data_IF_944584813057
#
_entry.id   IF_944584813057
#
_cell.length_a   1.000
_cell.length_b   1.000
_cell.length_c   1.000
_cell.angle_alpha   90.00
_cell.angle_beta   90.00
_cell.angle_gamma   90.00
#
_symmetry.space_group_name_H-M   'P 1'
#
loop_
_entity.id
_entity.type
_entity.pdbx_description
1 polymer ?
#
# COMPACT_ATOMS: atom_id res chain seq x y z
N UNK A 1 -15.97 19.80 -0.56
CA UNK A 1 -16.83 20.45 -2.22
C UNK A 1 -16.87 21.69 -1.16
N UNK A 2 -16.82 22.89 -2.19
CA UNK A 2 -17.38 23.86 -1.81
C UNK A 2 -18.87 24.07 -2.29
N UNK A 3 -20.09 23.82 -1.62
CA UNK A 3 -21.42 24.76 -1.78
C UNK A 3 -21.17 26.61 -2.25
N UNK A 4 -21.98 26.62 -3.32
CA UNK A 4 -22.43 27.81 -3.54
C UNK A 4 -23.40 28.42 -3.30
N UNK A 5 -24.59 27.84 -3.80
CA UNK A 5 -25.87 27.95 -3.75
C UNK A 5 -26.43 26.85 -3.16
N UNK A 6 -27.04 27.44 -1.93
CA UNK A 6 -28.23 26.80 -1.28
C UNK A 6 -29.15 25.87 -1.71
N UNK A 7 -29.27 24.97 -1.82
CA UNK A 7 -30.62 23.71 -2.45
C UNK A 7 -30.44 22.50 -2.25
N UNK A 8 -31.11 21.70 -3.16
CA UNK A 8 -31.10 20.50 -3.47
C UNK A 8 -29.79 19.62 -4.16
N UNK A 9 -29.10 19.42 -3.67
CA UNK A 9 -27.80 18.57 -4.21
C UNK A 9 -28.28 17.11 -4.52
N UNK A 10 -28.00 16.44 -5.95
CA UNK A 10 -28.35 15.05 -6.20
C UNK A 10 -26.47 14.38 -6.91
N UNK A 11 -26.59 13.49 -5.95
CA UNK A 11 -25.11 12.35 -5.77
C UNK A 11 -25.66 11.35 -6.91
N UNK A 12 -25.00 10.75 -7.78
CA UNK A 12 -25.01 9.26 -8.57
C UNK A 12 -23.55 8.44 -8.10
N UNK A 13 -24.06 7.86 -7.42
CA UNK A 13 -22.69 6.48 -6.92
C UNK A 13 -22.83 5.64 -7.66
N UNK A 14 -21.70 5.01 -8.43
CA UNK A 14 -21.75 4.19 -9.10
C UNK A 14 -20.41 3.06 -8.77
N UNK A 15 -20.44 2.12 -8.33
CA UNK A 15 -19.16 0.78 -8.17
C UNK A 15 -19.69 -0.73 -8.35
N UNK A 16 -18.51 -1.26 -8.22
CA UNK A 16 -18.15 -2.31 -8.43
C UNK A 16 -17.23 -3.12 -7.43
N UNK A 17 -17.35 -3.42 -6.42
CA UNK A 17 -18.62 -3.97 -5.39
C UNK A 17 -19.24 -2.44 -5.02
N UNK A 18 -19.20 -2.73 -3.48
CA UNK A 18 -20.00 -2.05 -2.88
C UNK A 18 -19.36 -0.71 -2.60
N UNK A 19 -20.47 0.48 -2.23
CA UNK A 19 -19.85 1.62 -1.47
C UNK A 19 -20.70 2.24 -0.54
N UNK A 20 -20.60 3.60 -0.11
CA UNK A 20 -21.47 4.52 0.74
C UNK A 20 -20.51 5.96 -0.27
N UNK A 21 -21.68 6.88 0.14
CA UNK A 21 -21.61 8.05 0.13
C UNK A 21 -21.64 9.17 1.50
N UNK A 22 -21.12 9.86 2.13
CA UNK A 22 -21.18 10.42 3.37
C UNK A 22 -21.15 11.80 2.73
N UNK A 23 -22.06 12.87 3.46
CA UNK A 23 -21.44 14.49 3.22
C UNK A 23 -21.88 14.43 4.62
N UNK A 24 -21.28 15.41 4.90
CA UNK A 24 -21.62 16.20 6.07
C UNK A 24 -21.87 14.63 7.74
N UNK A 25 -21.26 13.85 7.66
CA UNK A 25 -21.28 12.03 7.94
C UNK A 25 -22.87 11.76 8.33
N UNK A 26 -23.43 12.39 7.41
CA UNK A 26 -24.98 11.73 7.18
C UNK A 26 -24.53 10.63 6.04
N UNK A 27 -25.23 9.98 5.94
CA UNK A 27 -25.32 8.87 4.27
C UNK A 27 -26.39 9.59 3.19
N UNK A 28 -25.62 9.56 2.39
CA UNK A 28 -26.89 10.74 0.99
C UNK A 28 -26.86 8.89 0.16
N UNK A 29 -25.58 8.17 -0.32
CA UNK A 29 -26.13 7.30 -1.07
C UNK A 29 -25.11 5.42 -0.38
N UNK A 30 -26.14 4.60 -0.48
CA UNK A 30 -26.16 3.47 0.42
C UNK A 30 -25.75 2.12 -0.98
N UNK A 31 -24.60 2.35 -1.17
CA UNK A 31 -24.21 1.16 -2.42
C UNK A 31 -23.81 0.26 -2.01
N UNK A 32 -23.86 -0.22 -0.55
CA UNK A 32 -23.04 -1.34 0.00
C UNK A 32 -23.63 -2.71 -1.00
N UNK A 33 -22.81 -3.90 -0.77
CA UNK A 33 -22.91 -5.09 -1.27
C UNK A 33 -21.78 -5.50 -2.09
N UNK A 34 -21.53 -6.99 -2.13
CA UNK A 34 -21.09 -7.43 -3.22
C UNK A 34 -22.23 -7.44 -4.17
N UNK A 35 -21.39 -7.04 -5.50
CA UNK A 35 -22.23 -6.69 -6.85
C UNK A 35 -21.39 -6.43 -7.99
N UNK A 36 -21.87 -6.68 -9.14
CA UNK A 36 -21.21 -6.29 -10.76
C UNK A 36 -21.75 -4.55 -10.51
N UNK A 37 -21.03 -3.41 -11.36
CA UNK A 37 -21.16 -2.89 -11.70
C UNK A 37 -22.53 -1.62 -11.36
N UNK A 38 -22.93 -1.08 -10.12
CA UNK A 38 -24.52 -0.65 -9.74
C UNK A 38 -24.23 0.36 -9.76
N UNK A 39 -25.38 1.29 -9.74
CA UNK A 39 -25.46 2.63 -9.95
C UNK A 39 -26.61 3.07 -8.49
N UNK A 40 -26.46 3.78 -7.59
CA UNK A 40 -27.38 4.08 -6.82
C UNK A 40 -27.21 6.03 -6.75
N UNK A 41 -28.70 6.44 -6.41
CA UNK A 41 -28.54 8.24 -6.33
C UNK A 41 -29.26 8.15 -5.13
N UNK A 42 -28.77 9.24 -4.72
CA UNK A 42 -29.29 10.15 -3.35
C UNK A 42 -29.04 11.77 -3.54
N UNK A 43 -29.50 12.45 -2.34
CA UNK A 43 -30.20 13.84 -2.29
C UNK A 43 -29.53 14.39 -0.68
N UNK A 44 -29.22 15.19 -0.75
CA UNK A 44 -29.26 16.31 0.49
C UNK A 44 -29.25 17.82 0.01
N UNK A 45 -29.94 18.45 1.27
CA UNK A 45 -30.33 20.05 1.11
C UNK A 45 -29.13 20.46 1.63
N UNK A 46 -28.32 21.52 0.78
CA UNK A 46 -26.77 22.21 1.96
C UNK A 46 -27.02 23.55 1.48
N UNK A 47 -26.28 24.25 2.27
CA UNK A 47 -26.12 25.76 2.47
C UNK A 47 -24.80 25.88 2.00
N UNK A 48 -24.68 27.17 1.45
CA UNK A 48 -23.36 27.89 1.23
C UNK A 48 -22.14 27.27 1.86
N UNK A 49 -21.41 26.94 1.60
CA UNK A 49 -20.15 26.56 2.06
C UNK A 49 -19.13 25.69 2.34
N UNK A 50 -17.95 25.16 3.27
CA UNK A 50 -17.87 23.36 2.62
C UNK A 50 -18.63 22.71 3.19
N UNK A 51 -18.43 21.52 2.48
CA UNK A 51 -19.18 20.19 2.85
C UNK A 51 -18.54 19.61 2.94
N UNK A 52 -18.08 18.59 3.89
CA UNK A 52 -17.44 17.36 3.89
C UNK A 52 -17.93 16.16 3.15
N UNK A 53 -16.59 15.92 2.44
CA UNK A 53 -17.47 14.67 1.74
C UNK A 53 -16.72 12.64 1.99
N UNK A 54 -17.11 12.26 2.73
CA UNK A 54 -16.46 10.74 2.57
C UNK A 54 -16.74 9.61 1.68
N UNK A 55 -16.07 9.07 0.90
CA UNK A 55 -16.56 7.93 0.09
C UNK A 55 -15.86 6.56 0.74
N UNK A 56 -16.76 5.88 0.58
CA UNK A 56 -16.16 4.26 0.91
C UNK A 56 -16.29 3.16 0.30
N UNK A 57 -15.50 2.54 -0.28
CA UNK A 57 -15.47 2.01 -1.54
C UNK A 57 -14.74 0.21 -1.20
N UNK A 58 -15.46 -0.98 -1.26
CA UNK A 58 -14.82 -2.23 -1.05
C UNK A 58 -14.62 -2.91 -2.44
N UNK A 59 -13.80 -3.85 -2.76
CA UNK A 59 -13.89 -4.64 -4.03
C UNK A 59 -13.36 -6.14 -3.29
N UNK A 60 -14.15 -7.16 -3.87
CA UNK A 60 -13.98 -8.54 -3.25
C UNK A 60 -13.42 -8.76 -4.21
N UNK A 61 -13.27 -8.71 -5.83
CA UNK A 61 -13.17 -9.32 -6.88
C UNK A 61 -13.63 -9.38 -8.43
N UNK A 62 -12.86 -9.16 -9.18
CA UNK A 62 -13.61 -9.03 -10.49
C UNK A 62 -13.06 -7.44 -11.15
N UNK A 63 -14.03 -7.04 -11.98
CA UNK A 63 -13.42 -5.94 -12.29
C UNK A 63 -13.48 -4.83 -11.30
N UNK A 64 -12.85 -3.61 -11.22
CA UNK A 64 -13.07 -2.53 -10.02
C UNK A 64 -13.86 -1.37 -11.13
N UNK A 65 -14.42 -0.99 -10.70
CA UNK A 65 -14.83 1.00 -10.88
C UNK A 65 -15.68 1.25 -9.73
N UNK A 66 -15.25 2.84 -10.24
CA UNK A 66 -16.01 3.69 -8.98
C UNK A 66 -16.12 4.78 -9.66
N UNK A 67 -17.41 5.43 -9.41
CA UNK A 67 -18.10 6.70 -10.19
C UNK A 67 -19.03 7.51 -9.60
N UNK A 68 -18.72 8.79 -8.99
CA UNK A 68 -19.40 9.83 -8.35
C UNK A 68 -19.69 11.26 -9.26
N UNK A 69 -20.28 11.54 -9.29
CA UNK A 69 -21.21 12.69 -9.98
C UNK A 69 -21.96 13.41 -8.82
N UNK A 70 -21.82 14.12 -9.30
CA UNK A 70 -22.73 15.33 -8.38
C UNK A 70 -23.89 16.68 -9.33
N UNK A 71 -24.74 17.19 -9.66
CA UNK A 71 -25.61 17.59 -10.03
C UNK A 71 -26.62 18.60 -9.05
N UNK A 72 -26.91 19.55 -9.09
CA UNK A 72 -27.71 20.40 -8.01
C UNK A 72 -27.40 22.79 -8.57
N UNK A 73 -28.21 23.22 -7.47
CA UNK A 73 -28.23 24.76 -8.30
C UNK A 73 -27.19 25.24 -8.81
N UNK A 74 -26.88 26.07 -10.46
CA UNK A 74 -25.89 26.07 -11.06
C UNK A 74 -24.74 24.55 -11.54
N UNK A 75 -25.05 23.86 -11.32
CA UNK A 75 -24.18 22.53 -11.56
C UNK A 75 -25.22 21.61 -12.08
N UNK A 76 -24.81 21.44 -13.82
CA UNK A 76 -25.15 20.38 -14.64
C UNK A 76 -25.14 19.21 -14.22
N UNK A 77 -24.12 18.98 -14.27
CA UNK A 77 -22.59 17.87 -13.79
C UNK A 77 -21.42 18.26 -13.17
N UNK A 78 -20.93 17.05 -12.42
CA UNK A 78 -19.63 17.80 -11.47
C UNK A 78 -19.32 16.12 -11.87
N UNK A 79 -18.49 15.82 -12.40
CA UNK A 79 -17.64 14.53 -11.60
C UNK A 79 -16.40 14.14 -10.77
N UNK A 80 -17.19 14.06 -9.01
CA UNK A 80 -16.01 14.35 -7.91
C UNK A 80 -15.01 13.23 -8.12
N UNK A 81 -15.59 11.39 -8.43
CA UNK A 81 -14.30 10.88 -8.71
C UNK A 81 -14.96 9.81 -9.64
N UNK A 82 -13.77 9.71 -10.98
CA UNK A 82 -13.90 8.44 -12.12
C UNK A 82 -12.39 7.68 -11.92
N UNK A 83 -12.64 6.38 -11.07
CA UNK A 83 -11.85 5.79 -11.00
C UNK A 83 -11.95 4.64 -11.51
N UNK A 84 -10.91 3.98 -12.74
CA UNK A 84 -11.75 2.62 -13.51
C UNK A 84 -9.93 2.02 -12.39
N UNK A 85 -10.05 1.96 -11.65
CA UNK A 85 -9.17 0.72 -11.34
C UNK A 85 -9.48 -0.34 -11.72
N UNK A 86 -8.83 -0.51 -13.37
CA UNK A 86 -8.16 -1.73 -13.49
C UNK A 86 -7.36 -2.62 -12.82
N UNK A 87 -7.47 -3.80 -12.27
CA UNK A 87 -6.70 -4.51 -11.69
C UNK A 87 -5.39 -4.46 -12.42
N UNK A 88 -4.30 -3.76 -12.47
CA UNK A 88 -3.01 -3.51 -13.24
C UNK A 88 -2.95 -5.23 -12.88
N UNK A 89 -2.68 -5.87 -14.34
CA UNK A 89 -2.60 -7.30 -14.42
C UNK A 89 -1.30 -7.39 -13.76
N UNK A 90 -0.64 -8.34 -13.16
CA UNK A 90 0.55 -8.47 -12.45
C UNK A 90 1.22 -8.69 -14.00
N UNK A 91 2.42 -8.02 -13.99
CA UNK A 91 2.96 -7.96 -15.73
C UNK A 91 3.93 -9.27 -15.59
N UNK A 92 4.34 -10.11 -15.11
CA UNK A 92 4.20 -11.49 -14.75
C UNK A 92 3.26 -12.77 -14.61
N UNK A 93 3.53 -13.71 -14.93
CA UNK A 93 2.62 -15.00 -14.59
C UNK A 93 2.61 -15.02 -12.69
N UNK A 94 1.62 -14.89 -12.56
CA UNK A 94 1.01 -14.87 -11.02
C UNK A 94 0.75 -16.91 -11.17
N UNK A 95 1.51 -17.01 -10.03
CA UNK A 95 1.26 -18.51 -9.92
C UNK A 95 1.56 -19.17 -9.06
N UNK A 96 2.00 -18.59 -7.79
CA UNK A 96 2.59 -19.30 -6.39
C UNK A 96 2.59 -17.94 -5.69
N UNK A 97 1.47 -17.67 -5.22
CA UNK A 97 1.08 -16.57 -3.90
C UNK A 97 1.90 -17.10 -2.58
N UNK A 98 2.26 -16.69 -2.14
CA UNK A 98 3.13 -16.93 -0.85
C UNK A 98 2.00 -16.53 0.13
N UNK A 99 1.10 -17.62 0.92
CA UNK A 99 0.01 -17.55 1.76
C UNK A 99 0.53 -17.28 3.35
N UNK A 100 0.20 -16.33 3.82
CA UNK A 100 0.26 -16.01 5.33
C UNK A 100 -0.60 -16.31 5.94
N UNK A 101 -1.14 -17.61 7.23
CA UNK A 101 -1.61 -17.86 8.03
C UNK A 101 -1.83 -17.23 9.40
N UNK A 102 -1.14 -17.87 10.25
CA UNK A 102 -1.14 -17.73 11.48
C UNK A 102 0.49 -17.18 11.99
N UNK A 103 1.22 -17.79 11.30
CA UNK A 103 2.54 -17.04 11.57
C UNK A 103 3.45 -16.14 10.48
N UNK A 104 4.61 -15.40 10.87
CA UNK A 104 5.14 -14.91 10.31
C UNK A 104 5.89 -15.93 9.14
N UNK A 105 5.85 -15.32 7.50
CA UNK A 105 6.59 -15.86 6.43
C UNK A 105 7.66 -15.10 6.15
N UNK A 106 8.59 -15.89 5.67
CA UNK A 106 9.94 -15.16 5.62
C UNK A 106 10.18 -15.49 3.60
N UNK A 107 10.73 -14.69 3.16
CA UNK A 107 11.19 -15.00 1.53
C UNK A 107 12.04 -14.33 1.14
N UNK A 108 13.21 -14.84 1.00
CA UNK A 108 14.57 -14.32 0.88
C UNK A 108 14.71 -14.27 -0.47
N UNK A 109 14.73 -13.35 -1.47
CA UNK A 109 15.33 -13.09 -2.81
C UNK A 109 15.01 -11.74 -3.32
N UNK A 110 15.73 -11.44 -4.69
CA UNK A 110 15.79 -10.39 -5.08
C UNK A 110 14.24 -9.57 -5.19
N UNK A 111 13.99 -8.44 -4.23
CA UNK A 111 12.78 -7.82 -4.12
C UNK A 111 13.21 -6.60 -4.75
N UNK A 112 12.22 -6.30 -5.55
CA UNK A 112 12.26 -4.67 -5.91
C UNK A 112 12.12 -3.61 -5.42
N UNK A 113 12.79 -2.60 -5.49
CA UNK A 113 12.93 -1.76 -3.83
C UNK A 113 14.22 -1.82 -3.17
N UNK A 114 14.77 -3.33 -2.51
CA UNK A 114 15.34 -3.42 -1.95
C UNK A 114 17.29 -3.75 -2.72
N UNK A 115 18.01 -3.76 -2.28
CA UNK A 115 19.03 -4.75 -2.77
C UNK A 115 19.41 -6.33 -2.85
N UNK A 116 19.97 -7.07 -3.38
CA UNK A 116 19.58 -8.43 -3.81
C UNK A 116 19.98 -9.61 -2.99
N UNK A 117 20.19 -8.76 -1.37
CA UNK A 117 19.99 -9.46 -0.38
C UNK A 117 18.69 -8.81 0.67
N UNK A 118 17.46 -8.37 0.12
CA UNK A 118 16.08 -8.44 0.16
C UNK A 118 15.96 -9.72 1.25
N UNK A 119 15.00 -9.11 1.98
CA UNK A 119 14.57 -10.32 3.41
C UNK A 119 13.13 -10.27 3.49
N UNK A 120 11.72 -10.31 2.72
CA UNK A 120 10.81 -9.90 2.86
C UNK A 120 10.08 -10.73 4.16
N UNK A 121 9.47 -10.05 5.02
CA UNK A 121 8.30 -10.45 6.03
C UNK A 121 6.82 -10.65 5.73
N UNK A 122 6.06 -11.12 5.67
CA UNK A 122 4.87 -11.23 5.47
C UNK A 122 4.01 -11.42 6.92
N UNK A 123 3.31 -11.00 7.29
CA UNK A 123 2.70 -10.94 9.02
C UNK A 123 0.99 -11.70 8.36
N UNK A 124 0.63 -12.31 9.45
CA UNK A 124 -0.90 -12.40 9.38
C UNK A 124 -1.86 -11.48 9.48
N UNK A 125 -1.52 -10.31 9.83
CA UNK A 125 -2.25 -8.76 9.94
C UNK A 125 -2.07 -7.66 8.38
N UNK A 126 -1.81 -8.94 7.09
CA UNK A 126 -1.15 -8.43 5.93
C UNK A 126 -0.52 -6.79 6.69
N UNK A 127 0.31 -7.19 7.05
CA UNK A 127 1.30 -5.50 7.10
C UNK A 127 2.24 -6.54 6.55
N UNK A 128 3.47 -6.09 5.47
CA UNK A 128 4.41 -6.58 5.05
C UNK A 128 5.82 -5.56 5.37
N UNK A 129 7.06 -6.54 5.28
CA UNK A 129 8.23 -5.52 5.16
C UNK A 129 9.19 -6.00 4.44
N UNK A 130 10.17 -5.24 3.88
CA UNK A 130 11.66 -6.02 3.58
C UNK A 130 12.59 -5.31 4.00
N UNK A 131 13.29 -6.62 4.65
CA UNK A 131 14.56 -5.88 5.62
C UNK A 131 15.61 -5.94 4.35
N UNK A 132 16.14 -4.97 4.11
CA UNK A 132 17.61 -5.28 3.17
C UNK A 132 19.14 -5.69 4.46
N UNK A 133 19.62 -6.54 4.32
CA UNK A 133 20.69 -6.73 4.79
C UNK A 133 21.86 -6.30 4.11
N UNK A 134 21.77 -5.78 2.91
CA UNK A 134 23.11 -4.68 2.89
C UNK A 134 23.42 -3.33 3.47
N UNK A 135 21.99 -3.07 3.52
CA UNK A 135 21.85 -1.74 4.19
C UNK A 135 21.36 -1.50 5.93
N UNK A 136 21.22 -2.74 6.20
CA UNK A 136 20.85 -2.99 7.67
C UNK A 136 19.35 -2.27 8.19
N UNK A 137 18.31 -2.03 7.31
CA UNK A 137 17.37 -1.34 7.27
C UNK A 137 16.07 -2.00 6.94
N UNK A 138 14.82 -1.45 6.98
CA UNK A 138 13.98 -1.72 6.66
C UNK A 138 13.63 -1.11 4.99
N UNK A 139 14.05 -1.70 4.16
CA UNK A 139 13.66 -0.95 2.74
C UNK A 139 12.20 -0.82 2.32
N UNK A 140 11.29 -1.44 2.60
CA UNK A 140 9.72 -0.96 2.06
C UNK A 140 8.87 -1.45 3.18
N UNK A 141 7.38 -1.55 3.36
CA UNK A 141 6.68 -1.87 3.83
C UNK A 141 4.82 -1.81 2.91
N UNK A 142 4.38 -2.54 3.01
CA UNK A 142 3.36 -2.71 1.79
C UNK A 142 1.65 -3.84 2.63
N UNK A 143 0.42 -2.88 1.97
CA UNK A 143 -0.44 -3.79 2.78
C UNK A 143 -0.40 -4.98 1.81
N UNK A 144 -1.57 -5.87 2.40
CA UNK A 144 -1.74 -6.85 1.64
C UNK A 144 -1.69 -8.27 0.91
N UNK A 145 -1.55 -8.72 0.12
CA UNK A 145 -0.93 -9.99 -0.97
C UNK A 145 0.52 -9.59 -0.28
N UNK A 146 1.56 -10.37 0.20
CA UNK A 146 2.85 -10.76 0.70
C UNK A 146 3.64 -10.88 -1.05
N UNK A 147 3.81 -11.93 -1.01
CA UNK A 147 4.61 -12.10 -2.55
C UNK A 147 4.56 -13.34 -3.41
N UNK A 148 4.29 -13.11 -4.64
CA UNK A 148 4.30 -14.34 -5.39
C UNK A 148 5.92 -14.86 -6.10
N UNK A 149 5.96 -15.93 -5.45
CA UNK A 149 7.43 -16.53 -5.54
C UNK A 149 7.23 -17.36 -7.54
N UNK A 150 6.47 -17.41 -7.92
CA UNK A 150 6.36 -18.16 -9.31
C UNK A 150 7.83 -17.62 -10.28
N UNK A 151 7.94 -16.49 -10.10
CA UNK A 151 9.39 -16.10 -10.86
C UNK A 151 10.23 -16.70 -10.49
N UNK A 152 11.13 -17.43 -9.30
CA UNK A 152 11.82 -17.78 -8.92
C UNK A 152 11.98 -19.11 -8.97
N UNK A 153 10.80 -19.73 -8.63
CA UNK A 153 10.47 -20.93 -7.98
C UNK A 153 10.77 -21.27 -10.05
N UNK A 154 9.98 -20.95 -10.59
CA UNK A 154 9.16 -21.72 -11.84
C UNK A 154 10.63 -21.40 -13.02
N UNK A 155 11.12 -20.77 -12.53
CA UNK A 155 12.25 -20.49 -13.94
C UNK A 155 13.48 -19.73 -12.82
N UNK A 156 14.65 -19.71 -14.01
CA UNK A 156 16.32 -19.23 -13.01
C UNK A 156 16.26 -17.62 -13.55
N UNK A 157 16.46 -17.01 -12.37
CA UNK A 157 16.93 -15.33 -12.43
C UNK A 157 16.23 -14.37 -12.75
N UNK A 158 14.99 -14.81 -12.95
CA UNK A 158 13.75 -13.62 -13.25
C UNK A 158 14.17 -12.16 -12.80
N UNK A 159 14.90 -11.46 -12.45
CA UNK A 159 15.22 -10.61 -12.02
C UNK A 159 14.49 -10.02 -10.37
N UNK A 160 14.23 -9.01 -10.20
CA UNK A 160 13.53 -8.48 -8.84
C UNK A 160 11.76 -9.14 -9.09
N UNK A 161 11.25 -9.57 -8.24
CA UNK A 161 10.55 -9.80 -7.51
C UNK A 161 9.79 -8.75 -7.04
N UNK A 162 8.12 -7.98 -7.37
CA UNK A 162 7.65 -6.82 -6.93
C UNK A 162 6.66 -7.36 -5.82
N UNK A 163 6.55 -6.65 -4.66
CA UNK A 163 5.09 -7.00 -3.81
C UNK A 163 3.99 -6.86 -4.63
N UNK A 164 3.46 -8.09 -3.67
CA UNK A 164 1.96 -8.37 -4.94
C UNK A 164 0.46 -7.48 -4.14
N UNK A 165 1.21 -6.66 -3.14
CA UNK A 165 0.09 -6.24 -1.70
C UNK A 165 0.19 -4.73 -2.84
N UNK A 166 -0.74 -3.34 -1.77
CA UNK A 166 -0.83 -2.14 -2.16
C UNK A 166 -0.33 -1.35 -1.08
N UNK A 167 -0.56 -0.08 -1.20
CA UNK A 167 0.38 0.99 -0.32
C UNK A 167 1.57 0.92 -0.19
N UNK A 168 2.39 0.69 -1.08
CA UNK A 168 4.01 0.54 -0.97
C UNK A 168 4.52 1.49 -0.22
N UNK A 169 5.21 1.70 0.64
CA UNK A 169 6.33 2.73 0.93
C UNK A 169 7.52 2.18 1.20
N UNK A 170 8.57 3.69 0.14
CA UNK A 170 10.17 3.13 0.23
C UNK A 170 10.29 3.67 1.25
N UNK A 171 11.00 3.39 2.26
CA UNK A 171 11.44 3.88 3.55
C UNK A 171 13.64 3.88 2.96
N UNK A 172 14.05 3.41 2.45
CA UNK A 172 15.59 2.98 1.85
C UNK A 172 16.25 4.67 1.65
N UNK A 173 16.00 5.60 1.91
CA UNK A 173 16.10 6.51 1.27
C UNK A 173 17.64 6.93 1.62
N UNK A 174 17.73 7.17 3.20
CA UNK A 174 18.68 7.56 3.68
C UNK A 174 20.04 6.22 4.22
N UNK A 175 21.26 6.88 5.27
CA UNK A 175 21.81 6.11 5.61
C UNK A 175 21.51 5.41 6.81
N UNK A 176 21.57 4.21 6.96
CA UNK A 176 20.57 3.81 8.12
C UNK A 176 21.17 3.96 9.57
N UNK A 177 22.57 3.93 9.50
CA UNK A 177 23.21 4.32 10.60
C UNK A 177 24.41 5.29 10.36
N UNK A 178 24.74 6.34 11.54
CA UNK A 178 25.58 7.42 11.16
C UNK A 178 26.42 7.92 12.45
N UNK A 179 27.77 8.18 12.39
CA UNK A 179 28.45 8.62 13.27
C UNK A 179 28.22 10.18 13.40
N UNK A 180 27.43 10.55 14.32
CA UNK A 180 27.49 12.36 14.12
C UNK A 180 28.60 12.81 14.84
N UNK A 181 29.12 13.59 14.83
CA UNK A 181 30.04 14.73 15.37
C UNK A 181 29.76 15.35 16.85
N UNK A 182 28.14 15.45 16.79
CA UNK A 182 27.66 15.87 17.98
C UNK A 182 25.76 15.91 17.36
N UNK A 183 24.92 16.35 18.33
CA UNK A 183 23.30 16.11 17.94
C UNK A 183 22.48 16.92 17.30
N UNK A 184 23.62 17.77 16.89
CA UNK A 184 23.20 18.74 15.96
C UNK A 184 23.67 18.76 14.56
N UNK A 185 24.93 17.37 13.99
CA UNK A 185 25.00 17.22 12.99
C UNK A 185 23.73 16.71 12.17
N UNK A 186 23.97 17.09 10.52
CA UNK A 186 23.23 17.09 9.35
C UNK A 186 23.26 15.31 9.25
N UNK A 187 22.16 14.52 9.31
CA UNK A 187 21.91 12.77 8.93
C UNK A 187 22.70 13.23 7.53
N UNK A 188 23.99 12.00 7.45
CA UNK A 188 24.43 11.98 6.45
C UNK A 188 23.32 11.18 5.23
N UNK A 189 23.41 11.97 3.63
CA UNK A 189 22.71 11.03 2.71
C UNK A 189 23.32 9.85 2.58
N UNK A 190 22.89 8.72 1.85
CA UNK A 190 23.02 7.74 1.13
C UNK A 190 23.85 8.31 -0.20
N UNK A 191 25.05 7.97 -0.40
CA UNK A 191 25.98 7.99 -1.53
C UNK A 191 26.18 6.96 -2.48
N UNK A 192 25.62 6.95 -3.47
CA UNK A 192 25.53 5.95 -4.41
C UNK A 192 25.04 5.37 -4.32
N UNK A 193 24.91 3.91 -5.87
CA UNK A 193 24.60 2.80 -5.35
C UNK A 193 25.24 1.59 -4.54
N UNK A 194 26.40 1.75 -4.10
CA UNK A 194 26.66 0.83 -3.23
C UNK A 194 26.32 1.06 -1.79
N UNK A 195 25.27 0.77 -1.55
CA UNK A 195 24.17 0.77 -0.46
C UNK A 195 25.50 -0.40 1.13
N UNK A 196 26.12 -0.49 0.68
CA UNK A 196 26.85 -1.67 1.79
C UNK A 196 26.91 -0.25 3.26
N UNK A 197 26.15 -1.06 4.04
CA UNK A 197 26.74 -0.19 5.71
C UNK A 197 28.67 -0.34 5.44
N UNK A 198 28.83 0.84 5.76
CA UNK A 198 30.38 0.28 6.09
C UNK A 198 30.91 0.61 7.57
N UNK A 199 31.70 -0.60 7.49
CA UNK A 199 31.59 -1.31 9.01
C UNK A 199 30.04 -2.01 9.82
N UNK A 200 29.11 -2.10 8.95
CA UNK A 200 28.42 -2.54 9.72
C UNK A 200 27.90 -4.15 8.31
N UNK A 201 27.92 -5.38 9.93
CA UNK A 201 27.76 -6.65 8.70
C UNK A 201 26.38 -7.53 9.76
N UNK A 202 25.37 -7.81 8.45
CA UNK A 202 24.36 -9.13 8.62
C UNK A 202 25.12 -9.85 9.21
N UNK A 203 24.14 -10.51 10.62
CA UNK A 203 24.41 -11.80 11.27
C UNK A 203 23.28 -13.53 11.23
N UNK A 204 22.47 -12.93 10.26
CA UNK A 204 21.63 -13.57 9.84
C UNK A 204 20.02 -13.23 11.20
N UNK A 205 19.16 -13.96 11.11
CA UNK A 205 18.00 -13.91 11.74
C UNK A 205 17.72 -15.03 12.53
N UNK A 206 17.09 -14.92 13.77
CA UNK A 206 16.20 -16.26 14.16
C UNK A 206 14.47 -15.78 13.93
N UNK A 207 13.80 -16.78 14.19
CA UNK A 207 12.40 -16.72 14.74
C UNK A 207 12.18 -16.74 16.03
N UNK A 208 11.58 -15.44 16.87
CA UNK A 208 11.28 -15.76 17.91
C UNK A 208 9.64 -15.76 18.15
N UNK A 209 9.32 -16.53 19.37
CA UNK A 209 7.67 -16.47 19.87
C UNK A 209 6.99 -16.83 18.91
N UNK A 210 5.63 -17.40 20.05
CA UNK A 210 4.76 -18.39 18.55
C UNK A 210 4.22 -17.91 17.18
N UNK A 211 4.26 -16.80 16.68
CA UNK A 211 4.32 -16.10 15.78
C UNK A 211 5.25 -15.94 14.83
N UNK A 212 6.66 -16.19 15.61
CA UNK A 212 7.67 -16.86 14.68
C UNK A 212 8.25 -15.40 13.48
N UNK A 213 8.07 -14.36 14.67
CA UNK A 213 8.67 -12.89 14.49
C UNK A 213 10.30 -12.88 14.02
N UNK A 214 10.75 -12.45 12.83
CA UNK A 214 12.27 -12.15 12.93
C UNK A 214 12.79 -11.13 13.82
N UNK A 215 13.98 -11.59 14.04
CA UNK A 215 14.96 -10.56 14.66
C UNK A 215 16.11 -10.25 14.27
N UNK A 216 16.48 -9.65 12.98
CA UNK A 216 17.40 -9.58 12.77
C UNK A 216 19.29 -9.03 13.40
N UNK A 217 19.65 -9.60 13.12
CA UNK A 217 21.35 -9.48 14.10
C UNK A 217 22.11 -9.22 13.34
N UNK A 218 22.57 -8.07 13.58
CA UNK A 218 24.17 -7.50 12.73
C UNK A 218 25.18 -7.36 14.34
N UNK A 219 26.18 -6.57 13.45
CA UNK A 219 27.82 -6.30 14.36
C UNK A 219 27.86 -4.46 13.64
N UNK A 220 27.79 -3.56 14.52
CA UNK A 220 28.50 -2.45 14.14
C UNK A 220 30.14 -2.16 14.79
N UNK A 221 30.65 -1.66 13.89
CA UNK A 221 32.34 -1.28 14.34
C UNK A 221 32.96 -2.88 13.65
N UNK A 222 34.25 -2.02 13.37
CA UNK A 222 35.80 -3.52 13.44
C UNK A 222 35.83 -4.66 14.41
N UNK A 223 36.14 -4.95 13.86
CA UNK A 223 36.97 -6.74 14.59
C UNK A 223 36.73 -6.93 16.08
#
# INVERSE_FOLDING_TARGET
IVIVKKGKYKFKLGSDDGSKLYINNQVVVDNDGVHSMQVKEGSILLEPGKAKIRLEYFEKGGQEELALDMTGPGINRLQLAKQIIKPKKPAFPTGNPIEINSEARIYRNFIEGASPRGIGVGYPQKVNLCFDANTMQIAMIWHGAFMDGAKHWNGRGQGFQRPSGHYLINLNRDQPFAQLSNENSPWPKAEGRDTRAKNIRFRGYFLSGEQRHPVFRYKIGKN
#
